data_IF_783080061423
#
_entry.id   IF_783080061423
#
_cell.length_a   1.000
_cell.length_b   1.000
_cell.length_c   1.000
_cell.angle_alpha   90.00
_cell.angle_beta   90.00
_cell.angle_gamma   90.00
#
_symmetry.space_group_name_H-M   'P 1'
#
loop_
_entity.id
_entity.type
_entity.pdbx_description
1 polymer ?
#
# COMPACT_ATOMS: atom_id res chain seq x y z
N UNK A 1 23.69 9.21 0.87
CA UNK A 1 24.31 8.11 0.43
C UNK A 1 22.86 7.74 0.26
N UNK A 2 22.38 6.57 -0.79
CA UNK A 2 21.69 5.69 -0.95
C UNK A 2 22.20 4.48 -1.19
N UNK A 3 21.52 3.55 -0.40
CA UNK A 3 22.46 1.80 -0.14
C UNK A 3 21.77 1.41 -1.86
N UNK A 4 22.63 0.46 -1.73
CA UNK A 4 22.03 -0.78 -3.55
C UNK A 4 21.31 -1.30 -2.74
N UNK A 5 20.23 -1.32 -3.84
CA UNK A 5 19.14 -1.92 -3.75
C UNK A 5 19.82 -3.81 -3.78
N UNK A 6 19.26 -4.51 -2.99
CA UNK A 6 19.27 -5.80 -3.15
C UNK A 6 18.99 -6.66 -4.13
N UNK A 7 19.91 -7.96 -4.59
CA UNK A 7 19.78 -8.51 -5.86
C UNK A 7 18.15 -9.04 -5.41
N UNK A 8 17.70 -9.29 -6.82
CA UNK A 8 16.74 -10.53 -6.90
C UNK A 8 16.42 -11.40 -6.23
N UNK A 9 15.51 -12.00 -5.56
CA UNK A 9 15.21 -13.44 -4.72
C UNK A 9 14.74 -13.98 -5.71
N UNK A 10 15.62 -15.12 -5.73
CA UNK A 10 15.80 -16.56 -6.65
C UNK A 10 14.30 -16.97 -6.04
N UNK A 11 13.67 -16.97 -7.72
CA UNK A 11 12.51 -17.36 -7.96
C UNK A 11 11.97 -18.55 -7.56
N UNK A 12 12.30 -19.58 -7.36
CA UNK A 12 12.28 -20.81 -6.87
C UNK A 12 11.64 -20.52 -5.01
N UNK A 13 12.37 -20.29 -4.45
CA UNK A 13 12.44 -19.73 -3.08
C UNK A 13 10.83 -18.95 -2.88
N UNK A 14 10.66 -17.74 -3.97
CA UNK A 14 9.27 -17.12 -4.16
C UNK A 14 8.15 -18.09 -4.11
N UNK A 15 8.40 -19.12 -5.36
CA UNK A 15 7.50 -20.08 -5.81
C UNK A 15 7.60 -21.09 -4.15
N UNK A 16 8.26 -21.27 -3.60
CA UNK A 16 7.56 -22.46 -2.48
C UNK A 16 6.83 -21.84 -1.00
N UNK A 17 6.82 -20.42 -1.34
CA UNK A 17 6.09 -19.65 -0.31
C UNK A 17 4.63 -19.17 -0.93
N UNK A 18 4.43 -18.91 -2.15
CA UNK A 18 3.06 -19.24 -2.65
C UNK A 18 2.26 -19.93 -3.00
N UNK A 19 1.92 -20.83 -2.00
CA UNK A 19 1.07 -22.16 -1.55
C UNK A 19 -0.84 -21.46 -1.68
N UNK A 20 -1.45 -22.73 -2.22
CA UNK A 20 -3.28 -22.78 -2.81
C UNK A 20 -3.51 -22.02 -1.39
N UNK A 21 -3.09 -22.46 0.21
CA UNK A 21 -3.89 -21.44 1.32
C UNK A 21 -3.76 -19.90 1.33
N UNK A 22 -2.67 -19.42 0.62
CA UNK A 22 -2.58 -18.10 0.47
C UNK A 22 -3.28 -17.33 -1.16
N UNK A 23 -3.43 -18.03 -1.91
CA UNK A 23 -4.12 -17.72 -2.95
C UNK A 23 -5.78 -16.81 -2.43
N UNK A 24 -5.55 -15.52 -2.94
CA UNK A 24 -6.98 -14.78 -2.53
C UNK A 24 -7.96 -15.04 -3.91
N UNK A 25 -7.17 -15.37 -5.06
CA UNK A 25 -7.94 -15.11 -6.35
C UNK A 25 -7.08 -15.57 -7.62
N UNK A 26 -7.89 -15.67 -8.65
CA UNK A 26 -7.04 -15.92 -9.93
C UNK A 26 -7.54 -14.68 -10.74
N UNK A 27 -6.79 -14.14 -11.62
CA UNK A 27 -7.48 -12.46 -12.01
C UNK A 27 -8.32 -12.48 -13.16
N UNK A 28 -9.73 -11.81 -13.67
CA UNK A 28 -10.42 -12.35 -15.20
C UNK A 28 -9.69 -11.68 -16.20
N UNK A 29 -8.14 -10.71 -16.38
CA UNK A 29 -7.25 -10.26 -17.17
C UNK A 29 -6.20 -10.45 -17.04
N UNK A 30 -5.43 -11.20 -18.05
CA UNK A 30 -3.83 -11.14 -17.62
C UNK A 30 -3.60 -12.81 -17.21
N UNK A 31 -4.13 -13.42 -17.04
CA UNK A 31 -4.42 -14.78 -16.15
C UNK A 31 -3.32 -14.90 -15.29
N UNK A 32 -3.59 -13.69 -14.41
CA UNK A 32 -2.52 -13.67 -13.46
C UNK A 32 -2.76 -14.37 -11.82
N UNK A 33 -2.03 -14.37 -10.70
CA UNK A 33 -3.05 -14.75 -9.72
C UNK A 33 -2.91 -13.77 -8.44
N UNK A 34 -3.66 -13.77 -7.60
CA UNK A 34 -3.29 -12.15 -6.32
C UNK A 34 -3.16 -13.35 -4.73
N UNK A 35 -2.52 -13.15 -4.43
CA UNK A 35 -2.07 -13.97 -3.22
C UNK A 35 -1.60 -12.14 -2.38
N UNK A 36 -2.10 -13.23 -0.81
CA UNK A 36 -2.12 -12.88 0.74
C UNK A 36 -1.21 -12.99 1.22
N UNK A 37 0.23 -12.69 1.70
CA UNK A 37 0.99 -12.98 2.35
C UNK A 37 1.38 -11.82 3.89
N UNK A 38 2.14 -12.62 4.35
CA UNK A 38 3.13 -11.67 5.76
C UNK A 38 4.90 -12.01 5.51
N UNK A 39 5.33 -11.23 6.40
CA UNK A 39 6.95 -11.37 6.29
C UNK A 39 7.28 -12.74 7.31
N UNK A 40 6.09 -13.67 8.14
CA UNK A 40 6.00 -14.44 8.71
C UNK A 40 5.82 -15.93 8.13
N UNK A 41 5.02 -15.87 6.81
CA UNK A 41 4.60 -16.88 6.37
C UNK A 41 5.17 -17.37 4.90
N UNK A 42 5.64 -15.84 4.51
CA UNK A 42 6.52 -15.74 3.22
C UNK A 42 7.54 -14.71 3.33
N UNK A 43 9.03 -15.30 3.93
CA UNK A 43 10.14 -13.88 4.49
C UNK A 43 10.60 -14.01 2.83
N UNK A 44 11.02 -14.47 2.07
CA UNK A 44 11.70 -14.79 0.84
C UNK A 44 10.84 -13.49 0.11
N UNK A 45 9.40 -13.73 -0.08
CA UNK A 45 8.45 -12.95 -1.15
C UNK A 45 8.35 -11.43 -0.02
N UNK A 46 8.52 -11.47 0.80
CA UNK A 46 8.56 -10.25 1.24
C UNK A 46 9.85 -9.26 1.35
N UNK A 47 10.80 -9.81 1.11
CA UNK A 47 12.01 -9.53 1.07
C UNK A 47 12.20 -9.02 -0.57
N UNK A 48 11.45 -9.52 -1.04
CA UNK A 48 11.70 -9.25 -3.18
C UNK A 48 10.32 -7.93 -3.22
N UNK A 49 8.99 -8.33 -2.07
CA UNK A 49 8.59 -6.97 -2.31
C UNK A 49 8.99 -5.51 -1.68
N UNK A 50 9.55 -5.63 -1.00
CA UNK A 50 10.16 -4.62 -0.36
C UNK A 50 11.45 -4.14 -1.07
N UNK A 51 12.27 -4.93 -2.24
CA UNK A 51 13.31 -4.16 -3.21
C UNK A 51 11.99 -4.35 -4.43
N UNK A 52 11.80 -4.56 -4.66
CA UNK A 52 10.80 -3.66 -5.84
C UNK A 52 9.82 -2.81 -5.50
N UNK A 53 8.95 -2.45 -4.26
CA UNK A 53 8.81 -1.14 -3.74
C UNK A 53 10.02 0.35 -3.75
N UNK A 54 11.00 -0.33 -2.99
CA UNK A 54 12.64 0.36 -3.27
C UNK A 54 12.60 0.89 -4.69
N UNK A 55 12.64 0.32 -5.92
CA UNK A 55 12.77 0.17 -6.97
C UNK A 55 11.99 1.36 -7.21
N UNK A 56 10.86 0.98 -7.31
CA UNK A 56 10.01 1.62 -8.07
C UNK A 56 9.35 2.71 -7.15
N UNK A 57 9.86 2.70 -6.03
CA UNK A 57 9.33 4.50 -5.06
C UNK A 57 10.80 5.30 -5.59
N UNK A 58 11.72 5.03 -5.64
CA UNK A 58 13.00 5.41 -5.61
C UNK A 58 12.57 6.25 -7.38
N UNK A 59 12.52 5.10 -8.35
CA UNK A 59 12.30 5.84 -9.79
C UNK A 59 11.34 7.14 -9.81
N UNK A 60 10.20 6.71 -9.05
CA UNK A 60 8.83 8.21 -8.56
C UNK A 60 9.83 9.22 -7.90
N UNK A 61 11.19 9.17 -7.13
CA UNK A 61 11.33 9.90 -6.41
C UNK A 61 11.26 9.96 -5.04
N UNK A 62 10.67 8.79 -4.00
CA UNK A 62 10.07 9.30 -2.94
C UNK A 62 10.95 7.93 -2.06
N UNK A 63 11.62 6.66 -2.78
CA UNK A 63 12.44 5.51 -1.86
C UNK A 63 12.82 6.01 -0.89
N UNK A 64 12.69 4.98 0.00
CA UNK A 64 13.83 5.52 1.46
C UNK A 64 15.42 5.54 1.62
N UNK A 65 15.90 5.20 0.48
CA UNK A 65 17.12 5.40 0.15
C UNK A 65 17.75 4.01 1.03
N UNK A 66 17.03 2.98 1.48
CA UNK A 66 17.95 1.83 2.28
C UNK A 66 17.82 0.58 1.07
N UNK A 67 18.55 -0.22 1.26
CA UNK A 67 18.01 -1.58 0.09
C UNK A 67 17.49 -1.98 -0.15
N UNK A 68 15.98 -2.27 0.43
CA UNK A 68 14.99 -2.60 0.56
C UNK A 68 13.80 -1.86 1.29
N UNK A 69 12.34 -1.62 1.22
CA UNK A 69 11.27 -0.87 1.50
C UNK A 69 10.83 -1.84 2.33
N UNK A 70 11.17 -2.24 3.50
CA UNK A 70 10.73 -2.96 4.45
C UNK A 70 10.93 -2.14 5.91
N UNK A 71 9.50 -1.72 6.54
CA UNK A 71 9.50 -1.27 8.02
C UNK A 71 9.27 -2.24 8.98
N UNK A 72 8.84 -1.36 10.02
CA UNK A 72 8.86 -1.98 11.12
C UNK A 72 7.16 -2.98 11.60
N UNK A 73 6.24 -2.12 10.22
CA UNK A 73 4.78 -2.74 10.34
C UNK A 73 5.07 -3.73 9.31
N UNK A 74 5.64 -4.31 8.24
CA UNK A 74 5.83 -5.52 7.88
C UNK A 74 6.24 -7.10 8.48
N UNK A 75 7.00 -6.35 9.21
CA UNK A 75 7.52 -7.42 9.89
C UNK A 75 7.12 -7.89 11.71
N UNK A 76 6.15 -6.75 11.96
CA UNK A 76 5.38 -6.47 13.32
C UNK A 76 5.07 -8.17 14.09
N UNK A 77 5.81 -8.55 14.76
CA UNK A 77 5.23 -10.12 15.35
C UNK A 77 3.73 -10.49 16.02
N UNK A 78 3.35 -9.38 15.97
CA UNK A 78 1.95 -9.53 16.35
C UNK A 78 0.88 -9.24 15.39
N UNK A 79 1.55 -8.20 14.61
CA UNK A 79 0.07 -7.01 14.27
C UNK A 79 0.58 -7.17 12.49
N UNK A 80 1.17 -7.89 11.98
CA UNK A 80 2.05 -7.75 10.78
C UNK A 80 0.86 -7.92 9.54
N UNK A 81 1.70 -6.30 8.67
CA UNK A 81 0.84 -5.96 7.27
C UNK A 81 0.60 -7.11 6.60
N UNK A 82 -0.20 -7.30 6.01
CA UNK A 82 -0.59 -8.38 4.60
C UNK A 82 -0.01 -7.85 3.72
N UNK A 83 0.68 -8.46 2.81
CA UNK A 83 0.89 -7.98 1.39
C UNK A 83 -0.03 -8.47 0.14
N UNK A 84 -0.81 -8.32 -0.16
CA UNK A 84 -1.80 -8.34 -1.25
C UNK A 84 -0.50 -7.91 -2.90
N UNK A 85 -0.61 -9.08 -3.52
CA UNK A 85 0.61 -9.20 -4.41
C UNK A 85 -0.47 -9.60 -5.74
N UNK A 86 0.10 -9.24 -7.08
CA UNK A 86 -0.22 -10.06 -8.29
C UNK A 86 0.88 -10.40 -8.78
N UNK A 87 0.81 -11.76 -8.68
CA UNK A 87 2.28 -12.74 -9.88
C UNK A 87 1.77 -13.22 -10.57
N UNK A 88 2.83 -13.01 -11.87
CA UNK A 88 2.72 -13.65 -13.19
C UNK A 88 3.36 -14.90 -12.79
N UNK A 89 2.18 -15.91 -13.75
CA UNK A 89 2.76 -17.46 -13.42
C UNK A 89 3.60 -17.72 -14.69
N UNK A 90 3.77 -16.91 -15.39
CA UNK A 90 4.67 -17.08 -16.76
C UNK A 90 5.91 -16.90 -16.38
N UNK A 91 6.15 -15.28 -16.43
CA UNK A 91 7.48 -14.90 -15.69
C UNK A 91 8.29 -15.34 -14.75
N UNK A 92 7.56 -15.77 -13.67
CA UNK A 92 7.02 -15.69 -12.27
C UNK A 92 7.82 -14.67 -11.80
N UNK A 93 7.33 -13.56 -11.58
CA UNK A 93 7.46 -12.28 -10.75
C UNK A 93 6.46 -11.64 -10.64
N UNK A 94 6.89 -10.83 -9.56
CA UNK A 94 5.66 -9.96 -8.53
C UNK A 94 5.23 -8.66 -10.07
N UNK A 95 4.37 -8.84 -10.85
CA UNK A 95 3.86 -7.27 -11.33
C UNK A 95 3.71 -6.57 -10.64
N UNK A 96 2.24 -6.04 -9.12
CA UNK A 96 2.51 -4.79 -8.62
C UNK A 96 1.83 -5.71 -7.16
N UNK A 97 1.83 -4.61 -5.90
CA UNK A 97 1.45 -5.05 -4.44
C UNK A 97 0.90 -3.73 -4.23
N UNK A 98 -0.05 -4.13 -2.92
CA UNK A 98 -0.69 -3.69 -1.90
C UNK A 98 -0.11 -3.97 -0.78
N UNK A 99 0.35 -2.92 0.37
CA UNK A 99 0.45 -3.41 1.71
C UNK A 99 -1.35 -3.05 2.25
N UNK A 100 -2.06 -4.31 3.34
CA UNK A 100 -3.19 -3.91 4.02
C UNK A 100 -3.08 -4.81 5.24
N UNK A 101 -3.84 -3.73 6.07
CA UNK A 101 -4.59 -4.52 7.39
C UNK A 101 -5.85 -4.15 7.50
N UNK A 102 -6.65 -5.14 8.14
CA UNK A 102 -7.76 -4.72 9.37
C UNK A 102 -7.55 -4.27 10.08
N UNK A 103 -8.07 -2.81 10.44
CA UNK A 103 -7.74 -2.09 11.73
C UNK A 103 -8.23 -2.84 12.79
N UNK A 104 -9.23 -3.56 12.78
CA UNK A 104 -9.58 -4.48 14.09
C UNK A 104 -9.29 -5.14 14.64
N UNK A 105 -8.05 -5.88 13.45
CA UNK A 105 -7.29 -7.21 13.95
C UNK A 105 -6.05 -6.43 14.22
N UNK A 106 -5.83 -5.07 14.19
CA UNK A 106 -4.51 -4.58 14.71
C UNK A 106 -4.75 -3.86 16.28
N UNK A 107 -5.67 -4.30 16.57
CA UNK A 107 -5.55 -3.76 18.19
C UNK A 107 -5.73 -4.26 19.39
N UNK A 108 -4.66 -4.04 20.22
CA UNK A 108 -4.09 -4.88 21.31
C UNK A 108 -5.53 -4.43 22.12
N UNK A 109 -4.94 -4.96 23.47
CA UNK A 109 -5.58 -5.33 24.77
C UNK A 109 -5.55 -3.79 24.73
N UNK A 110 -4.96 -2.87 24.94
CA UNK A 110 -5.08 -1.65 25.79
C UNK A 110 -6.12 -0.75 25.07
N UNK A 111 -6.09 -1.28 23.58
CA UNK A 111 -7.33 -0.27 22.80
C UNK A 111 -6.25 0.33 21.52
N UNK A 112 -5.26 0.17 21.68
CA UNK A 112 -4.45 0.91 20.47
C UNK A 112 -4.37 0.07 19.36
N UNK A 113 -4.43 0.63 18.32
CA UNK A 113 -4.09 0.46 16.42
C UNK A 113 -2.89 0.56 16.70
N UNK A 114 -2.62 -0.67 16.31
CA UNK A 114 -0.97 -1.11 15.09
C UNK A 114 -1.28 -0.48 14.03
N UNK A 115 -1.17 0.47 13.78
CA UNK A 115 -1.21 1.06 12.27
C UNK A 115 -0.37 2.20 11.85
N UNK A 116 0.29 1.95 10.45
CA UNK A 116 1.36 2.57 10.10
C UNK A 116 0.29 4.32 10.22
N UNK A 117 -0.53 4.65 9.38
CA UNK A 117 -1.30 5.92 9.50
C UNK A 117 -1.05 7.09 11.02
N UNK A 118 -0.88 6.27 11.99
CA UNK A 118 -1.09 6.80 13.24
C UNK A 118 0.23 7.81 13.64
N UNK A 119 1.10 7.22 12.58
CA UNK A 119 2.31 8.00 13.13
C UNK A 119 2.23 9.43 12.30
N UNK A 120 1.66 8.95 11.54
CA UNK A 120 1.31 10.66 10.80
C UNK A 120 -0.25 11.75 10.92
N UNK A 121 -0.69 10.67 11.68
CA UNK A 121 -2.04 11.63 11.86
C UNK A 121 -2.63 11.33 13.81
N UNK A 122 -3.40 12.26 14.04
CA UNK A 122 -4.31 12.30 14.81
C UNK A 122 -5.70 12.01 14.57
N UNK A 123 -6.33 10.93 15.41
CA UNK A 123 -7.58 10.27 15.33
C UNK A 123 -8.47 10.73 16.50
N UNK A 124 -9.59 11.35 16.33
CA UNK A 124 -10.86 11.49 16.72
C UNK A 124 -11.05 10.35 18.09
N UNK A 125 -12.05 10.73 18.70
CA UNK A 125 -12.72 9.29 19.31
C UNK A 125 -13.64 9.31 18.64
N UNK A 126 -14.52 9.78 17.90
CA UNK A 126 -15.23 9.49 16.92
C UNK A 126 -14.67 8.13 15.83
N UNK A 127 -13.50 8.52 15.33
CA UNK A 127 -13.11 7.82 14.20
C UNK A 127 -12.52 6.72 14.67
N UNK A 128 -11.93 6.42 15.82
CA UNK A 128 -11.30 5.14 16.39
C UNK A 128 -12.39 4.29 17.23
N UNK A 129 -13.60 4.90 17.46
CA UNK A 129 -14.91 3.97 17.56
C UNK A 129 -15.75 3.43 16.67
N UNK A 130 -15.97 4.57 16.03
CA UNK A 130 -17.15 4.54 14.76
C UNK A 130 -16.44 3.70 13.47
N UNK A 131 -15.51 3.69 13.39
CA UNK A 131 -15.30 3.60 11.88
C UNK A 131 -13.72 2.72 11.91
N UNK A 132 -12.46 2.99 12.39
CA UNK A 132 -11.30 1.82 12.47
C UNK A 132 -11.84 0.79 13.08
N UNK A 133 -13.00 0.20 13.36
CA UNK A 133 -13.16 -1.24 13.60
C UNK A 133 -13.77 -1.75 12.32
N UNK A 134 -14.37 -1.06 11.37
CA UNK A 134 -14.92 -1.34 9.52
C UNK A 134 -13.90 -0.97 8.63
N UNK A 135 -12.42 -0.17 9.07
CA UNK A 135 -11.99 0.38 7.88
C UNK A 135 -10.87 -1.41 7.58
N UNK A 136 -10.12 -0.81 6.16
CA UNK A 136 -9.14 -1.86 5.60
C UNK A 136 -7.93 -0.65 5.54
N UNK A 137 -6.74 -0.30 6.39
CA UNK A 137 -5.91 0.86 6.10
C UNK A 137 -4.95 0.12 4.84
N UNK A 138 -5.07 1.01 4.10
CA UNK A 138 -4.59 0.43 2.61
C UNK A 138 -3.18 1.62 2.48
N UNK A 139 -1.79 0.96 2.11
CA UNK A 139 -0.13 1.68 1.86
C UNK A 139 0.66 1.12 1.04
N UNK A 140 1.80 1.92 0.44
CA UNK A 140 2.72 1.35 -0.19
C UNK A 140 2.50 -0.19 -1.05
N UNK A 141 1.04 0.93 -2.05
CA UNK A 141 0.82 0.42 -3.22
C UNK A 141 2.02 0.68 -4.20
N UNK A 142 2.56 -0.37 -5.17
CA UNK A 142 3.44 -0.07 -6.29
C UNK A 142 3.17 -0.98 -7.57
N UNK A 143 3.67 -0.99 -8.50
CA UNK A 143 3.84 -1.78 -9.76
C UNK A 143 5.15 -1.87 -9.91
N UNK A 144 5.62 -2.65 -10.58
CA UNK A 144 7.15 -3.33 -10.93
C UNK A 144 7.53 -2.35 -11.86
N UNK A 145 8.83 -1.37 -11.82
CA UNK A 145 8.80 -0.52 -12.86
C UNK A 145 8.71 -1.11 -14.61
N UNK A 146 9.37 -2.47 -14.69
CA UNK A 146 9.58 -3.24 -16.23
C UNK A 146 7.77 -3.42 -16.47
N UNK A 147 6.98 -3.43 -15.31
CA UNK A 147 5.59 -3.19 -15.97
C UNK A 147 4.79 -2.33 -16.23
N UNK A 148 5.22 -0.83 -15.60
CA UNK A 148 4.49 0.22 -15.82
C UNK A 148 5.50 0.43 -17.28
N UNK A 149 6.14 0.36 -17.72
CA UNK A 149 6.42 0.70 -18.89
C UNK A 149 5.59 -0.61 -20.09
N UNK A 150 5.56 -0.08 -21.54
CA UNK A 150 4.61 -1.17 -22.75
C UNK A 150 5.86 -2.28 -22.84
N UNK A 151 6.59 -2.39 -21.88
CA UNK A 151 8.05 -3.11 -22.55
C UNK A 151 8.04 -4.52 -22.07
N UNK A 152 7.48 -5.10 -21.00
CA UNK A 152 7.06 -6.32 -20.35
C UNK A 152 5.52 -6.99 -21.02
N UNK A 153 4.85 -5.81 -22.11
CA UNK A 153 4.05 -6.61 -22.83
C UNK A 153 2.62 -6.15 -21.91
N UNK A 154 1.74 -6.86 -22.21
CA UNK A 154 0.35 -6.55 -22.41
C UNK A 154 -0.19 -6.62 -20.85
N UNK A 155 0.42 -7.24 -19.90
CA UNK A 155 0.04 -7.78 -18.45
C UNK A 155 0.06 -6.94 -17.56
N UNK A 156 1.34 -5.64 -17.99
CA UNK A 156 1.30 -4.71 -17.07
C UNK A 156 0.52 -3.69 -16.98
N UNK A 157 -0.87 -3.66 -18.10
CA UNK A 157 -1.64 -2.96 -18.45
C UNK A 157 -2.75 -3.14 -17.22
N UNK A 158 -2.78 -4.45 -16.74
CA UNK A 158 -3.39 -5.07 -16.07
C UNK A 158 -3.51 -4.87 -14.18
N UNK A 159 -2.40 -4.69 -14.27
CA UNK A 159 -1.31 -4.54 -12.65
C UNK A 159 -2.76 -3.71 -11.50
N UNK A 160 -2.69 -2.68 -12.07
CA UNK A 160 -3.74 -1.87 -11.35
C UNK A 160 -5.22 -2.63 -11.00
N UNK A 161 -5.83 -3.30 -12.33
CA UNK A 161 -7.48 -3.83 -12.20
C UNK A 161 -7.17 -5.11 -11.33
N UNK A 162 -6.11 -5.58 -11.43
CA UNK A 162 -5.91 -6.83 -10.90
C UNK A 162 -5.57 -6.78 -9.24
N UNK A 163 -5.13 -5.77 -8.79
CA UNK A 163 -4.77 -5.41 -7.15
C UNK A 163 -6.21 -4.96 -7.45
N UNK A 164 -7.16 -4.39 -7.52
CA UNK A 164 -8.36 -3.90 -7.34
C UNK A 164 -8.87 -4.84 -7.05
N UNK A 165 -8.97 -6.32 -8.05
CA UNK A 165 -9.26 -7.34 -8.16
C UNK A 165 -9.17 -8.19 -6.56
N UNK A 166 -8.24 -8.18 -6.10
CA UNK A 166 -7.45 -8.88 -4.77
C UNK A 166 -8.33 -7.64 -3.59
N UNK A 167 -8.15 -6.19 -4.09
CA UNK A 167 -9.28 -5.74 -2.64
C UNK A 167 -10.03 -6.21 -2.63
N UNK A 168 -10.93 -6.02 -3.71
CA UNK A 168 -12.31 -6.41 -3.98
C UNK A 168 -12.47 -7.99 -3.09
N UNK A 169 -12.00 -8.88 -3.41
CA UNK A 169 -11.87 -10.30 -2.70
C UNK A 169 -11.48 -10.07 -1.59
N UNK A 170 -10.41 -9.51 -0.81
CA UNK A 170 -10.39 -8.93 0.61
C UNK A 170 -11.64 -8.35 1.62
N UNK A 171 -11.94 -7.13 1.05
CA UNK A 171 -13.79 -6.82 1.37
C UNK A 171 -14.32 -7.84 1.36
N UNK A 172 -14.47 -8.89 0.60
CA UNK A 172 -15.62 -9.78 0.40
C UNK A 172 -15.37 -10.74 1.70
N UNK A 173 -14.16 -11.60 1.84
CA UNK A 173 -13.51 -12.30 2.45
C UNK A 173 -14.27 -11.36 4.16
N UNK A 174 -14.14 -10.64 4.04
CA UNK A 174 -14.27 -9.43 5.45
C UNK A 174 -15.71 -8.35 5.09
N UNK A 175 -16.73 -9.14 5.25
CA UNK A 175 -17.88 -8.76 4.63
C UNK A 175 -18.53 -6.99 6.08
N UNK A 176 -17.49 -7.14 7.71
CA UNK A 176 -17.52 -6.26 8.18
C UNK A 176 -16.85 -4.81 8.08
N UNK A 177 -16.26 -4.95 6.72
CA UNK A 177 -15.20 -3.93 6.42
C UNK A 177 -16.28 -2.99 5.51
N UNK A 178 -16.55 -1.56 5.96
CA UNK A 178 -17.38 -0.67 5.28
C UNK A 178 -16.32 0.19 4.42
N UNK A 179 -15.28 0.61 4.80
CA UNK A 179 -14.17 1.91 4.55
C UNK A 179 -12.91 1.03 3.90
N UNK A 180 -12.24 1.89 2.67
CA UNK A 180 -10.65 1.90 2.59
C UNK A 180 -10.33 2.83 3.32
N UNK A 181 -8.86 3.01 4.05
CA UNK A 181 -8.58 4.20 4.66
C UNK A 181 -7.27 4.12 4.37
N UNK A 182 -6.32 5.59 4.08
CA UNK A 182 -4.68 5.17 3.69
C UNK A 182 -4.32 6.83 3.45
N UNK A 183 -2.84 6.99 3.01
CA UNK A 183 -2.39 7.93 2.74
C UNK A 183 -1.95 8.03 1.38
N UNK A 184 -2.27 8.88 0.47
CA UNK A 184 -1.51 9.06 -0.33
C UNK A 184 -0.77 10.13 -0.87
N UNK A 185 0.74 9.76 -1.10
CA UNK A 185 2.13 10.32 -0.73
C UNK A 185 2.18 11.49 -2.49
N UNK A 186 1.99 12.94 -1.99
CA UNK A 186 2.88 13.84 -2.71
C UNK A 186 4.16 14.28 -2.98
N UNK A 187 5.20 13.95 -3.58
CA UNK A 187 6.24 13.93 -3.62
C UNK A 187 6.64 15.02 -3.61
N UNK A 188 7.78 15.46 -2.72
CA UNK A 188 8.44 16.84 -3.10
C UNK A 188 9.13 17.68 -4.08
N UNK A 189 8.99 17.14 -5.14
CA UNK A 189 9.33 17.82 -6.94
C UNK A 189 8.16 17.62 -7.35
N UNK A 190 6.87 17.47 -7.07
CA UNK A 190 5.93 17.81 -7.67
C UNK A 190 5.86 19.63 -7.58
N UNK A 191 5.39 20.21 -8.52
CA UNK A 191 5.24 21.65 -8.74
C UNK A 191 4.09 21.99 -7.26
N UNK A 192 4.31 23.12 -6.76
CA UNK A 192 3.99 23.63 -5.56
C UNK A 192 2.74 24.63 -5.76
N UNK A 193 2.49 24.68 -7.35
CA UNK A 193 1.23 25.38 -7.49
C UNK A 193 0.18 24.31 -7.70
N UNK A 194 1.14 23.26 -8.29
CA UNK A 194 0.22 22.18 -8.53
C UNK A 194 -0.62 21.54 -7.81
N UNK A 195 0.35 21.67 -6.50
CA UNK A 195 -0.28 20.77 -5.32
C UNK A 195 -0.84 21.26 -4.12
N UNK A 196 -0.97 22.54 -4.38
CA UNK A 196 -1.68 23.33 -3.43
C UNK A 196 -3.25 23.91 -4.05
N UNK A 197 -3.32 23.83 -5.63
CA UNK A 197 -4.81 23.23 -6.36
C UNK A 197 -5.39 22.47 -5.99
N UNK A 198 -4.60 21.01 -5.80
CA UNK A 198 -4.94 19.62 -5.04
C UNK A 198 -5.49 19.90 -4.13
N UNK A 199 -4.47 20.15 -3.01
CA UNK A 199 -5.14 20.50 -1.93
C UNK A 199 -6.48 21.00 -1.68
N UNK A 200 -6.08 22.63 -2.11
CA UNK A 200 -7.87 23.30 -2.32
C UNK A 200 -9.11 23.15 -2.79
N UNK A 201 -8.54 21.88 -3.60
CA UNK A 201 -9.81 21.30 -4.60
C UNK A 201 -10.65 20.42 -3.32
N UNK A 202 -9.40 19.78 -2.65
CA UNK A 202 -9.52 18.26 -1.72
C UNK A 202 -10.44 18.98 -0.28
N UNK A 203 -9.76 20.79 0.03
CA UNK A 203 -10.64 21.22 1.31
C UNK A 203 -11.42 21.64 0.90
N UNK A 204 -11.83 22.21 -0.26
CA UNK A 204 -13.32 22.66 -0.49
C UNK A 204 -14.31 22.00 -0.78
N UNK A 205 -14.15 20.61 -1.46
CA UNK A 205 -15.09 19.59 -2.06
C UNK A 205 -14.91 18.32 -1.33
N UNK A 206 -13.86 18.25 -0.35
CA UNK A 206 -14.28 17.12 0.19
C UNK A 206 -13.55 17.67 1.70
N UNK A 207 -14.58 18.69 2.66
CA UNK A 207 -13.55 18.64 3.93
C UNK A 207 -13.83 18.03 4.81
N UNK A 208 -12.93 17.52 5.97
CA UNK A 208 -13.10 16.80 7.02
C UNK A 208 -14.09 18.00 8.18
N UNK A 209 -15.31 18.26 7.96
CA UNK A 209 -16.41 18.78 8.85
C UNK A 209 -15.86 18.42 10.65
N UNK A 210 -16.18 16.72 10.79
CA UNK A 210 -15.80 16.49 11.67
C UNK A 210 -14.56 16.61 12.42
N UNK A 211 -13.19 16.50 11.80
CA UNK A 211 -12.16 16.18 12.21
C UNK A 211 -11.81 14.88 12.58
N UNK A 212 -12.58 13.99 11.65
CA UNK A 212 -11.99 12.89 11.96
C UNK A 212 -10.64 12.19 12.08
N UNK A 213 -9.72 12.62 11.43
CA UNK A 213 -8.50 12.39 10.85
C UNK A 213 -7.65 13.73 10.59
N UNK A 214 -6.85 14.32 11.71
CA UNK A 214 -5.86 15.71 11.64
C UNK A 214 -4.63 15.25 11.35
N UNK A 215 -3.36 15.48 10.37
CA UNK A 215 -2.23 15.46 9.85
C UNK A 215 -1.84 16.12 11.44
N UNK A 216 -0.72 15.11 12.13
CA UNK A 216 0.09 15.72 13.47
C UNK A 216 1.01 16.75 12.75
N UNK A 217 1.70 16.51 11.46
CA UNK A 217 2.65 17.84 11.03
C UNK A 217 1.44 18.31 9.56
N UNK A 218 0.88 19.55 9.63
CA UNK A 218 0.04 19.90 8.17
C UNK A 218 1.27 20.59 6.79
N UNK A 219 0.43 20.40 5.90
CA UNK A 219 1.34 20.83 4.91
C UNK A 219 0.91 22.27 4.89
N UNK A 220 2.34 23.26 4.62
CA UNK A 220 1.59 24.42 4.76
C UNK A 220 1.30 24.89 2.60
N UNK A 221 0.00 25.50 2.56
CA UNK A 221 -0.32 26.48 1.54
C UNK A 221 0.69 27.22 1.15
N UNK A 222 1.22 27.42 0.00
CA UNK A 222 2.15 28.39 -0.77
C UNK A 222 1.81 29.60 -1.17
N UNK A 223 0.67 29.47 -2.10
CA UNK A 223 -0.41 30.21 -2.92
C UNK A 223 -1.75 30.41 -2.12
N UNK A 224 -2.06 31.51 -1.14
CA UNK A 224 -3.15 31.60 -0.41
C UNK A 224 -3.78 32.10 -1.30
N UNK A 225 -3.70 32.92 -2.58
CA UNK A 225 -4.86 33.75 -3.28
C UNK A 225 -5.17 32.85 -4.24
N UNK A 226 -4.94 31.91 -4.01
CA UNK A 226 -5.48 30.54 -5.46
C UNK A 226 -7.63 30.64 -4.86
N UNK A 227 -7.82 31.38 -5.97
CA UNK A 227 -9.51 31.50 -6.06
C UNK A 227 -9.90 30.11 -6.35
N UNK A 228 -10.47 29.26 -5.35
CA UNK A 228 -11.14 28.07 -5.60
C UNK A 228 -13.02 28.27 -6.30
#
# INVERSE_FOLDING_TARGET
MKDDIIAPIERNKILLELTDDKLVRKTHFGSNLVYSITAHNAPNTMQEIGRLREMAFRHAGGGTGKSADVDEYDTDPQFPYQQLIVWDPEHQEIIGGYRYIICQNARDSQGIYHIATRNLFDFSEKFRQDYLPYVVELGRSFVHVDYQSKQKGRKGIFALDNLWEGLVAVVKMHPEIKYLFGKVTMYLQYDTLARDYILGFLNKCFPDNEQLVTPKKPLSIHHADIDF
#
